data_IF_521948943524
#
_entry.id   IF_521948943524
#
_cell.length_a   1.000
_cell.length_b   1.000
_cell.length_c   1.000
_cell.angle_alpha   90.00
_cell.angle_beta   90.00
_cell.angle_gamma   90.00
#
_symmetry.space_group_name_H-M   'P 1'
#
loop_
_entity.id
_entity.type
_entity.pdbx_description
1 polymer ?
#
# COMPACT_ATOMS: atom_id res chain seq x y z
N UNK A 1 -23.79 4.73 -33.39
CA UNK A 1 -22.33 5.27 -33.28
C UNK A 1 -21.48 3.89 -33.56
N UNK A 2 -20.02 4.24 -34.51
CA UNK A 2 -18.99 3.22 -34.40
C UNK A 2 -18.81 2.95 -32.66
N UNK A 3 -18.27 1.61 -32.39
CA UNK A 3 -17.53 1.32 -31.16
C UNK A 3 -16.45 2.39 -31.33
N UNK A 4 -16.20 2.27 -29.69
CA UNK A 4 -14.69 3.21 -29.69
C UNK A 4 -13.65 2.17 -29.51
N UNK A 5 -12.10 2.24 -30.67
CA UNK A 5 -11.25 1.21 -30.70
C UNK A 5 -10.27 0.93 -29.70
N UNK A 6 -10.77 1.68 -28.86
CA UNK A 6 -9.33 1.52 -27.60
C UNK A 6 -10.48 0.77 -26.23
N UNK A 7 -11.56 0.49 -26.25
CA UNK A 7 -12.23 -0.07 -25.41
C UNK A 7 -11.36 -0.62 -24.93
N UNK A 8 -10.82 -2.29 -25.22
CA UNK A 8 -10.30 -3.02 -24.77
C UNK A 8 -8.94 -2.45 -23.62
N UNK A 9 -8.54 -1.41 -24.47
CA UNK A 9 -7.62 -0.86 -23.70
C UNK A 9 -8.00 -0.12 -22.09
N UNK A 10 -8.83 0.47 -22.32
CA UNK A 10 -9.24 1.09 -21.21
C UNK A 10 -10.36 0.12 -20.03
N UNK A 11 -10.84 -0.83 -20.70
CA UNK A 11 -10.83 -1.95 -19.65
C UNK A 11 -10.13 -2.51 -19.09
N UNK A 12 -8.66 -3.04 -20.03
CA UNK A 12 -7.57 -3.03 -19.19
C UNK A 12 -7.22 -2.02 -18.21
N UNK A 13 -7.06 -0.64 -18.42
CA UNK A 13 -6.68 0.21 -17.54
C UNK A 13 -7.26 0.30 -16.07
N UNK A 14 -8.67 0.42 -16.55
CA UNK A 14 -9.76 0.08 -15.20
C UNK A 14 -9.47 -1.10 -14.20
N UNK A 15 -9.50 -2.10 -14.86
CA UNK A 15 -9.04 -3.15 -14.09
C UNK A 15 -7.34 -3.23 -13.34
N UNK A 16 -6.69 -2.41 -14.10
CA UNK A 16 -4.98 -2.52 -13.61
C UNK A 16 -5.14 -1.31 -12.26
N UNK A 17 -6.19 -0.30 -12.32
CA UNK A 17 -6.34 0.16 -10.99
C UNK A 17 -7.26 -0.12 -10.32
N UNK A 18 -7.92 -0.82 -10.65
CA UNK A 18 -8.75 -1.80 -9.13
C UNK A 18 -7.87 -2.31 -8.51
N UNK A 19 -7.22 -3.21 -9.68
CA UNK A 19 -6.07 -4.17 -9.01
C UNK A 19 -4.57 -3.30 -8.06
N UNK A 20 -4.42 -2.43 -8.33
CA UNK A 20 -3.47 -1.24 -7.77
C UNK A 20 -4.33 -0.79 -6.39
N UNK A 21 -5.01 -0.36 -6.29
CA UNK A 21 -5.83 -0.46 -5.14
C UNK A 21 -6.54 -1.48 -3.99
N UNK A 22 -6.03 -2.50 -4.63
CA UNK A 22 -6.54 -3.52 -3.88
C UNK A 22 -5.57 -3.86 -3.08
N UNK A 23 -3.75 -3.75 -4.33
CA UNK A 23 -2.69 -4.23 -3.49
C UNK A 23 -2.07 -3.14 -2.46
N UNK A 24 -2.27 -1.57 -2.91
CA UNK A 24 -2.14 -0.58 -1.80
C UNK A 24 -2.82 -0.77 -0.66
N UNK A 25 -4.18 -1.47 -0.13
CA UNK A 25 -4.70 -1.46 0.54
C UNK A 25 -4.43 -3.01 1.31
N UNK A 26 -3.89 -3.98 0.58
CA UNK A 26 -3.25 -4.85 1.37
C UNK A 26 -2.16 -4.40 1.53
N UNK A 27 -0.89 -3.58 1.41
CA UNK A 27 -0.22 -3.23 1.40
C UNK A 27 0.20 -2.17 3.22
N UNK A 28 -0.92 -1.56 3.10
CA UNK A 28 -1.51 -0.95 4.14
C UNK A 28 -1.61 -1.84 5.49
N UNK A 29 -2.27 -2.40 5.12
CA UNK A 29 -2.78 -3.55 6.44
C UNK A 29 -1.70 -4.59 6.64
N UNK A 30 -0.76 -5.08 5.93
CA UNK A 30 0.49 -5.33 6.18
C UNK A 30 1.43 -4.72 7.17
N UNK A 31 1.53 -3.40 6.67
CA UNK A 31 2.06 -1.88 7.54
C UNK A 31 1.89 -2.27 8.80
N UNK A 32 0.47 -2.02 9.39
CA UNK A 32 -0.49 -1.82 10.46
C UNK A 32 -0.17 -3.04 11.18
N UNK A 33 -0.16 -4.00 10.45
CA UNK A 33 0.10 -5.91 11.52
C UNK A 33 1.79 -5.28 11.86
N UNK A 34 2.50 -4.94 11.37
CA UNK A 34 3.93 -5.12 11.21
C UNK A 34 4.43 -4.46 12.29
N UNK A 35 3.46 -3.23 12.56
CA UNK A 35 3.41 -1.97 13.53
C UNK A 35 3.22 -2.47 15.04
N UNK A 36 2.06 -2.96 14.86
CA UNK A 36 1.32 -3.69 15.96
C UNK A 36 2.47 -4.69 16.72
N UNK A 37 2.88 -5.84 15.81
CA UNK A 37 3.53 -6.45 16.25
C UNK A 37 4.93 -5.65 16.73
N UNK A 38 5.78 -4.64 16.57
CA UNK A 38 6.88 -3.93 17.10
C UNK A 38 6.42 -3.61 18.26
N UNK A 39 5.08 -2.35 18.40
CA UNK A 39 4.73 -2.32 19.59
C UNK A 39 4.24 -3.63 20.71
N UNK A 40 4.30 -4.74 20.22
CA UNK A 40 4.11 -5.91 21.18
C UNK A 40 5.39 -6.11 21.83
N UNK A 41 6.24 -6.59 21.11
CA UNK A 41 7.80 -6.39 21.07
C UNK A 41 8.43 -5.41 22.09
N UNK A 42 8.26 -4.63 22.02
CA UNK A 42 8.79 -3.42 22.66
C UNK A 42 8.00 -3.57 24.21
N UNK A 43 6.56 -3.88 24.07
CA UNK A 43 6.32 -3.76 25.48
C UNK A 43 6.71 -4.88 26.15
N UNK A 44 6.49 -6.10 25.39
CA UNK A 44 7.02 -6.96 26.02
C UNK A 44 8.62 -7.05 26.23
N UNK A 45 9.61 -6.25 26.04
CA UNK A 45 11.03 -5.77 26.20
C UNK A 45 10.59 -5.05 27.63
N UNK A 46 9.95 -4.03 27.57
CA UNK A 46 9.85 -3.17 28.66
C UNK A 46 9.17 -4.27 30.00
N UNK A 47 7.94 -5.15 29.67
CA UNK A 47 8.09 -5.41 30.83
C UNK A 47 8.63 -6.98 31.55
N UNK A 48 9.77 -7.05 30.56
CA UNK A 48 10.37 -8.10 30.99
C UNK A 48 11.79 -7.61 31.88
N UNK A 49 12.31 -5.79 31.13
CA UNK A 49 13.03 -5.29 32.35
C UNK A 49 12.81 -4.81 33.61
N UNK A 50 11.36 -4.51 33.54
CA UNK A 50 10.43 -4.45 34.92
C UNK A 50 10.57 -5.59 35.74
N UNK A 51 10.30 -7.00 35.36
CA UNK A 51 10.44 -8.32 35.88
C UNK A 51 11.58 -8.56 36.07
N UNK A 52 12.98 -8.39 35.69
CA UNK A 52 14.16 -8.80 35.97
C UNK A 52 14.65 -8.04 36.97
N UNK A 53 13.79 -6.35 37.01
CA UNK A 53 14.68 -5.45 38.43
C UNK A 53 13.95 -5.94 39.44
N UNK A 54 12.45 -6.41 39.54
CA UNK A 54 11.73 -6.97 40.83
C UNK A 54 12.03 -8.40 41.14
N UNK A 55 12.80 -9.00 40.27
CA UNK A 55 13.06 -10.93 40.31
C UNK A 55 14.56 -10.32 40.89
N UNK A 56 15.59 -9.65 40.37
CA UNK A 56 16.73 -9.32 40.78
C UNK A 56 16.85 -8.57 42.36
N UNK A 57 15.85 -7.74 42.72
CA UNK A 57 15.71 -7.22 44.08
C UNK A 57 14.75 -8.07 45.40
N UNK A 58 14.41 -8.81 44.94
CA UNK A 58 13.55 -10.26 45.59
C UNK A 58 14.95 -11.15 45.75
N UNK A 59 15.41 -11.61 44.91
CA UNK A 59 16.56 -12.27 44.86
C UNK A 59 17.25 -12.36 45.86
N UNK A 60 17.88 -10.67 45.78
CA UNK A 60 18.89 -9.90 46.77
C UNK A 60 18.15 -10.28 48.47
N UNK A 61 17.31 -9.68 47.78
CA UNK A 61 16.55 -9.87 49.95
C UNK A 61 16.54 -11.37 50.19
N UNK A 62 16.31 -12.11 49.45
CA UNK A 62 16.24 -13.63 50.02
C UNK A 62 17.57 -13.92 50.46
N UNK A 63 18.20 -13.74 49.73
CA UNK A 63 19.48 -13.93 49.51
C UNK A 63 20.65 -13.12 51.04
N UNK A 64 20.23 -11.97 51.43
CA UNK A 64 20.99 -10.93 52.12
C UNK A 64 19.96 -11.93 53.63
N UNK A 65 18.98 -12.15 53.65
CA UNK A 65 17.79 -12.65 54.86
C UNK A 65 18.52 -14.21 55.29
N UNK A 66 19.52 -14.84 54.04
CA UNK A 66 19.36 -16.17 54.45
C UNK A 66 21.38 -15.96 54.84
N UNK A 67 21.61 -15.00 55.09
CA UNK A 67 23.06 -14.96 54.95
C UNK A 67 24.16 -15.49 54.33
N UNK A 68 24.20 -14.81 53.14
CA UNK A 68 24.53 -15.60 51.75
C UNK A 68 26.63 -15.09 51.74
N UNK A 69 27.28 -15.91 51.78
CA UNK A 69 28.71 -16.31 51.50
C UNK A 69 28.65 -15.96 50.01
N UNK A 70 29.95 -15.93 49.69
CA UNK A 70 30.02 -15.68 48.03
C UNK A 70 29.45 -16.67 47.23
N UNK A 71 29.07 -17.99 47.42
CA UNK A 71 28.76 -18.72 46.58
C UNK A 71 27.11 -18.40 46.20
N UNK A 72 26.45 -17.43 47.42
CA UNK A 72 24.91 -16.76 47.01
C UNK A 72 25.25 -15.55 46.21
N UNK A 73 25.79 -15.15 46.40
CA UNK A 73 26.15 -13.73 45.12
C UNK A 73 27.01 -14.35 43.50
N UNK A 74 27.22 -15.03 43.99
CA UNK A 74 28.29 -15.67 42.23
C UNK A 74 26.13 -15.96 41.83
N UNK A 75 25.61 -17.13 42.18
CA UNK A 75 24.81 -17.45 41.62
C UNK A 75 23.73 -16.50 41.35
N UNK A 76 23.30 -15.60 42.30
CA UNK A 76 22.83 -13.88 41.75
C UNK A 76 22.90 -13.46 40.65
N UNK A 77 24.54 -13.14 40.38
CA UNK A 77 25.11 -12.99 39.37
C UNK A 77 25.03 -13.53 38.18
N UNK A 78 24.44 -14.72 38.15
CA UNK A 78 24.17 -15.73 37.00
C UNK A 78 22.91 -16.14 36.31
N UNK A 79 22.16 -16.12 37.83
CA UNK A 79 20.87 -15.52 37.37
C UNK A 79 20.13 -14.18 36.92
N UNK A 80 20.87 -13.08 37.50
CA UNK A 80 21.15 -11.87 36.50
C UNK A 80 21.06 -11.88 35.41
N UNK A 81 22.44 -12.49 34.81
CA UNK A 81 23.06 -12.14 33.35
C UNK A 81 22.06 -13.31 32.64
N UNK A 82 21.37 -14.29 33.18
CA UNK A 82 20.51 -14.99 31.69
C UNK A 82 19.33 -14.03 31.68
N UNK A 83 18.66 -13.66 33.08
CA UNK A 83 17.57 -12.58 32.86
C UNK A 83 17.54 -11.52 31.66
N UNK A 84 19.37 -11.37 31.06
CA UNK A 84 19.63 -9.90 30.65
C UNK A 84 20.35 -10.05 29.28
N UNK A 85 20.52 -11.86 29.32
CA UNK A 85 20.59 -12.52 27.90
C UNK A 85 18.80 -12.67 27.33
N UNK A 86 17.85 -13.22 27.70
CA UNK A 86 16.18 -13.33 27.45
C UNK A 86 16.58 -11.69 27.40
N UNK A 87 16.44 -10.43 27.62
CA UNK A 87 16.23 -9.50 27.15
C UNK A 87 16.83 -8.79 25.75
N UNK A 88 18.27 -9.32 26.18
CA UNK A 88 19.47 -8.91 24.88
C UNK A 88 18.25 -9.65 23.73
N UNK A 89 17.86 -10.96 23.56
CA UNK A 89 17.31 -11.61 22.70
C UNK A 89 15.75 -10.67 22.09
N UNK A 90 15.34 -10.39 22.92
CA UNK A 90 13.90 -9.92 22.50
C UNK A 90 14.48 -8.08 22.01
N UNK A 91 15.75 -7.79 22.54
CA UNK A 91 15.84 -6.43 22.00
C UNK A 91 16.13 -6.76 20.55
N UNK A 92 17.23 -7.57 19.87
CA UNK A 92 17.37 -8.42 18.81
C UNK A 92 16.38 -7.82 17.90
N UNK A 93 15.09 -8.64 18.31
CA UNK A 93 13.89 -9.07 17.94
C UNK A 93 12.92 -8.02 17.51
N UNK A 94 13.24 -6.35 18.02
CA UNK A 94 12.75 -5.82 18.23
C UNK A 94 13.32 -5.17 16.71
N UNK A 95 14.75 -4.39 16.44
CA UNK A 95 15.80 -4.33 16.07
C UNK A 95 15.19 -5.06 14.71
N UNK A 96 15.21 -6.07 14.38
CA UNK A 96 14.37 -7.24 13.09
C UNK A 96 12.84 -6.33 12.87
N UNK A 97 12.31 -6.71 13.90
CA UNK A 97 10.81 -5.95 13.09
C UNK A 97 10.72 -4.38 12.85
N UNK A 98 11.33 -3.75 13.29
CA UNK A 98 11.85 -2.45 12.93
C UNK A 98 12.48 -2.14 11.34
N UNK A 99 13.17 -3.02 11.05
CA UNK A 99 13.65 -3.71 10.08
C UNK A 99 12.60 -3.88 8.60
N UNK A 100 11.60 -5.23 9.21
CA UNK A 100 10.45 -5.24 8.90
C UNK A 100 9.29 -4.19 8.43
N UNK A 101 8.94 -3.38 9.71
CA UNK A 101 8.51 -2.28 9.08
C UNK A 101 9.10 -1.32 8.21
N UNK A 102 10.26 -1.16 8.35
CA UNK A 102 10.82 0.08 7.21
C UNK A 102 10.49 -0.65 5.81
N UNK A 103 10.43 -1.86 5.46
CA UNK A 103 10.21 -2.56 4.10
C UNK A 103 8.89 -2.37 3.61
N UNK A 104 8.19 -2.32 4.86
CA UNK A 104 6.33 -2.62 4.46
C UNK A 104 6.36 -1.05 4.02
N UNK A 105 6.83 -0.41 4.89
CA UNK A 105 6.95 1.10 4.51
C UNK A 105 7.05 1.75 3.12
N UNK A 106 8.40 1.22 2.72
CA UNK A 106 8.96 1.29 1.33
C UNK A 106 7.49 0.68 0.67
N UNK A 107 7.34 -0.65 0.80
CA UNK A 107 6.12 -1.50 -0.14
C UNK A 107 4.93 -0.31 -0.31
N UNK A 108 4.41 -0.05 1.04
CA UNK A 108 3.33 0.92 1.08
C UNK A 108 3.47 2.76 -0.45
N UNK A 109 4.74 2.63 0.14
CA UNK A 109 4.71 4.05 -0.97
C UNK A 109 5.24 3.56 -2.61
N UNK A 110 5.95 2.22 -2.72
CA UNK A 110 6.21 1.83 -3.91
C UNK A 110 4.81 1.92 -4.40
N UNK A 111 3.82 1.10 -3.56
CA UNK A 111 1.96 0.96 -4.36
C UNK A 111 1.35 1.91 -4.31
N UNK A 112 1.64 2.82 -3.47
CA UNK A 112 1.36 4.41 -3.80
C UNK A 112 0.95 4.93 -4.85
N UNK A 113 2.44 5.26 -5.30
CA UNK A 113 3.31 5.46 -6.67
C UNK A 113 2.45 4.48 -8.23
N UNK A 114 2.33 3.11 -7.65
CA UNK A 114 1.67 2.57 -9.20
C UNK A 114 0.16 2.51 -9.00
N UNK A 115 -0.24 2.72 -7.88
CA UNK A 115 -1.83 3.40 -7.96
C UNK A 115 -2.10 4.66 -8.61
N UNK A 116 -0.79 5.55 -8.20
CA UNK A 116 -0.98 6.65 -8.99
C UNK A 116 -1.48 7.29 -10.39
N UNK A 117 0.06 5.99 -11.04
CA UNK A 117 0.16 5.76 -12.51
C UNK A 117 -0.81 4.94 -13.26
N UNK A 118 -1.21 4.06 -12.42
CA UNK A 118 -2.82 3.53 -12.94
C UNK A 118 -3.87 4.37 -12.93
N UNK A 119 -4.10 5.56 -12.33
CA UNK A 119 -5.13 6.06 -12.12
C UNK A 119 -5.11 6.75 -13.73
N UNK A 120 -3.61 7.83 -13.52
CA UNK A 120 -3.00 8.59 -14.79
C UNK A 120 -3.52 7.88 -15.99
N UNK A 121 -2.58 6.50 -15.70
CA UNK A 121 -3.20 6.28 -17.38
C UNK A 121 -4.75 6.20 -18.12
N UNK A 122 -5.49 5.49 -16.81
CA UNK A 122 -7.04 5.30 -16.99
C UNK A 122 -7.81 6.75 -17.41
N UNK A 123 -7.24 7.53 -16.85
CA UNK A 123 -7.73 9.28 -17.36
C UNK A 123 -7.42 9.55 -18.54
N UNK A 124 -6.10 9.28 -18.72
CA UNK A 124 -5.35 9.74 -20.28
C UNK A 124 -6.13 8.73 -22.09
N UNK A 125 -6.61 7.41 -21.28
CA UNK A 125 -7.73 6.93 -22.19
C UNK A 125 -8.79 7.51 -22.13
N UNK A 126 -9.67 7.55 -20.99
CA UNK A 126 -10.84 8.46 -20.69
C UNK A 126 -10.77 10.12 -21.62
N UNK A 127 -10.14 10.57 -21.62
CA UNK A 127 -9.91 11.87 -22.04
C UNK A 127 -9.88 11.58 -23.76
N UNK A 128 -9.21 10.38 -24.39
CA UNK A 128 -8.78 10.51 -25.72
C UNK A 128 -10.65 9.39 -25.88
N UNK A 129 -10.93 9.28 -25.22
CA UNK A 129 -12.47 8.61 -25.57
C UNK A 129 -13.35 9.74 -25.82
N UNK A 130 -13.41 10.64 -24.95
CA UNK A 130 -13.95 11.69 -24.95
C UNK A 130 -13.51 12.54 -26.54
N UNK A 131 -12.77 12.57 -26.83
CA UNK A 131 -12.02 13.17 -27.45
C UNK A 131 -12.38 13.05 -29.75
N UNK A 132 -11.68 10.71 -29.28
CA UNK A 132 -12.74 10.73 -30.63
C UNK A 132 -14.32 10.35 -30.72
N UNK A 133 -15.03 10.48 -29.71
CA UNK A 133 -16.67 10.69 -29.75
C UNK A 133 -16.88 11.88 -30.40
N UNK A 134 -16.23 13.49 -29.77
CA UNK A 134 -16.20 14.43 -30.44
C UNK A 134 -16.12 14.62 -32.00
N UNK A 135 -14.81 13.68 -32.24
CA UNK A 135 -14.51 13.85 -33.78
C UNK A 135 -15.11 13.09 -34.40
N UNK A 136 -15.86 11.64 -34.40
CA UNK A 136 -16.76 11.26 -34.80
C UNK A 136 -18.54 11.99 -35.03
N UNK A 137 -18.83 12.34 -34.05
CA UNK A 137 -19.91 13.38 -33.76
C UNK A 137 -19.66 14.48 -35.08
N UNK A 138 -18.61 15.23 -35.36
CA UNK A 138 -18.51 16.24 -36.11
C UNK A 138 -17.85 15.33 -37.45
N UNK A 139 -17.64 14.16 -37.70
CA UNK A 139 -17.93 14.34 -38.88
C UNK A 139 -19.26 13.37 -39.63
N UNK A 140 -19.20 13.02 -38.46
CA UNK A 140 -20.91 12.45 -39.34
C UNK A 140 -21.81 13.85 -39.41
N UNK A 141 -21.89 14.71 -38.87
CA UNK A 141 -22.20 16.37 -39.14
C UNK A 141 -22.05 16.69 -40.26
N UNK A 142 -20.77 16.91 -40.47
CA UNK A 142 -19.96 17.36 -41.58
C UNK A 142 -20.66 16.51 -42.99
N UNK A 143 -20.48 15.32 -42.37
CA UNK A 143 -20.78 14.08 -44.14
C UNK A 143 -22.81 14.21 -44.24
N UNK A 144 -23.51 14.51 -43.27
CA UNK A 144 -24.95 15.11 -43.29
C UNK A 144 -24.85 16.53 -43.66
N UNK A 145 -24.22 17.42 -43.94
CA UNK A 145 -24.38 18.67 -44.41
C UNK A 145 -23.70 18.46 -45.80
N UNK A 146 -22.78 18.04 -45.97
CA UNK A 146 -22.52 17.39 -47.42
C UNK A 146 -23.41 16.94 -48.41
N UNK A 147 -24.02 15.67 -48.17
CA UNK A 147 -25.26 15.23 -48.30
C UNK A 147 -26.57 16.05 -48.61
N UNK A 148 -26.83 16.61 -47.48
CA UNK A 148 -27.94 17.41 -47.73
C UNK A 148 -27.58 18.65 -48.96
N UNK A 149 -26.34 18.97 -48.97
CA UNK A 149 -25.98 19.94 -49.77
C UNK A 149 -25.88 19.62 -51.32
N UNK A 150 -25.50 18.22 -51.51
CA UNK A 150 -25.50 17.69 -52.67
C UNK A 150 -26.96 17.69 -52.96
N UNK A 151 -28.19 17.03 -52.49
CA UNK A 151 -29.31 16.17 -52.54
C UNK A 151 -30.12 17.71 -52.97
N UNK A 152 -30.13 18.93 -52.23
CA UNK A 152 -30.44 20.86 -52.90
C UNK A 152 -30.17 20.96 -54.32
N UNK A 153 -28.59 20.92 -54.20
CA UNK A 153 -27.89 20.36 -55.88
C UNK A 153 -28.72 20.11 -56.37
N UNK A 154 -28.99 19.00 -56.61
CA UNK A 154 -29.39 17.61 -57.42
C UNK A 154 -30.54 18.24 -57.80
N UNK A 155 -32.07 18.47 -56.72
CA UNK A 155 -33.33 19.17 -56.74
C UNK A 155 -33.18 20.20 -57.16
N UNK A 156 -32.41 21.22 -57.39
CA UNK A 156 -32.62 22.40 -57.98
C UNK A 156 -32.02 22.44 -59.01
N UNK A 157 -31.05 22.01 -59.86
CA UNK A 157 -30.92 21.28 -61.28
C UNK A 157 -32.04 20.37 -62.15
N UNK A 158 -32.89 19.39 -61.16
CA UNK A 158 -33.64 18.97 -61.77
C UNK A 158 -34.52 19.83 -62.49
N UNK A 159 -35.34 21.00 -61.15
CA UNK A 159 -36.22 21.80 -61.70
C UNK A 159 -35.61 22.52 -62.61
N UNK A 160 -34.31 23.13 -63.14
CA UNK A 160 -33.90 23.90 -63.73
C UNK A 160 -34.04 23.56 -65.38
N UNK A 161 -34.17 21.91 -65.15
CA UNK A 161 -34.13 21.00 -66.71
C UNK A 161 -35.88 21.04 -67.16
N UNK A 162 -36.86 21.25 -66.64
CA UNK A 162 -38.28 21.30 -67.24
C UNK A 162 -38.40 22.80 -67.67
#
# INVERSE_FOLDING_TARGET
MPPYRLQALQDMRARAKEEAEQAFSSAIKALEKEKAELQRLIDDLEQRKRERKAKVAAYLKEVMFKGAGINGMNMMNRFEERLKDEEAQVALEVERQREAVKVAERLVEQRRREMAEAAKELKAIEKHRENWQKQVKYERQQREELNQEEIGNALFLARQRK
#
